data_IF_711192486194
#
_entry.id   IF_711192486194
#
_cell.length_a   1.000
_cell.length_b   1.000
_cell.length_c   1.000
_cell.angle_alpha   90.00
_cell.angle_beta   90.00
_cell.angle_gamma   90.00
#
_symmetry.space_group_name_H-M   'P 1'
#
loop_
_entity.id
_entity.type
_entity.pdbx_description
1 polymer ?
#
# COMPACT_ATOMS: atom_id res chain seq x y z
N UNK A 1 51.80 50.83 20.97
CA UNK A 1 52.37 51.18 19.57
C UNK A 1 52.04 49.41 19.20
N UNK A 2 51.45 49.33 18.07
CA UNK A 2 51.50 48.22 17.43
C UNK A 2 52.21 47.51 16.62
N UNK A 3 52.15 46.37 16.36
CA UNK A 3 52.08 45.36 14.74
C UNK A 3 52.08 44.26 15.33
N UNK A 4 51.08 43.71 14.40
CA UNK A 4 50.69 43.29 13.14
C UNK A 4 51.86 42.83 12.71
N UNK A 5 51.78 41.26 11.54
CA UNK A 5 50.49 40.47 11.48
C UNK A 5 51.61 39.01 11.01
N UNK A 6 50.75 37.78 10.74
CA UNK A 6 50.08 37.36 9.64
C UNK A 6 48.57 36.48 9.61
N UNK A 7 48.01 36.63 9.32
CA UNK A 7 47.35 35.71 8.53
C UNK A 7 47.51 34.21 7.74
N UNK A 8 47.17 32.92 8.13
CA UNK A 8 47.19 31.72 7.38
C UNK A 8 46.07 31.16 7.18
N UNK A 9 44.91 31.65 6.67
CA UNK A 9 43.78 31.14 5.66
C UNK A 9 44.44 30.14 5.35
N UNK A 10 44.30 28.53 6.12
CA UNK A 10 44.28 27.75 5.19
C UNK A 10 42.81 27.47 4.94
N UNK A 11 41.87 27.81 4.31
CA UNK A 11 40.73 27.21 3.37
C UNK A 11 41.21 26.21 2.87
N UNK A 12 40.21 24.80 2.81
CA UNK A 12 39.89 23.91 2.26
C UNK A 12 40.49 22.37 2.55
N UNK A 13 40.14 22.32 3.37
CA UNK A 13 39.71 20.44 3.26
C UNK A 13 38.44 20.17 3.44
N UNK A 14 37.84 19.70 2.00
CA UNK A 14 36.72 19.25 2.01
C UNK A 14 35.40 18.58 3.10
N UNK A 15 34.61 19.43 2.82
CA UNK A 15 33.27 18.71 2.44
C UNK A 15 32.86 17.17 1.69
N UNK A 16 33.65 16.48 2.92
CA UNK A 16 33.20 15.36 2.59
C UNK A 16 33.83 13.66 3.90
N UNK A 17 32.50 14.00 4.56
CA UNK A 17 31.75 12.06 5.22
C UNK A 17 30.86 12.47 5.29
N UNK A 18 29.81 13.08 4.97
CA UNK A 18 28.14 12.75 4.89
C UNK A 18 27.57 11.29 4.28
N UNK A 19 28.40 10.51 4.20
CA UNK A 19 27.73 9.45 3.71
C UNK A 19 27.68 8.25 4.70
N UNK A 20 26.36 8.27 5.29
CA UNK A 20 25.46 7.70 6.29
C UNK A 20 26.60 6.15 6.55
N UNK A 21 26.86 5.79 7.40
CA UNK A 21 27.78 4.50 8.19
C UNK A 21 26.86 3.20 7.60
N UNK A 22 28.09 2.67 7.23
CA UNK A 22 27.50 1.13 6.89
C UNK A 22 26.35 1.05 8.25
N UNK A 23 26.07 0.81 9.15
CA UNK A 23 25.19 0.51 10.45
C UNK A 23 24.32 1.30 10.62
N UNK A 24 24.50 2.65 9.91
CA UNK A 24 23.54 3.15 9.36
C UNK A 24 22.36 3.40 8.39
N UNK A 25 23.27 2.72 7.07
CA UNK A 25 22.19 1.68 6.01
C UNK A 25 21.41 0.79 6.83
N UNK A 26 22.52 -0.21 7.12
CA UNK A 26 21.87 -1.49 7.51
C UNK A 26 20.48 -1.28 8.67
N UNK A 27 20.63 -0.62 9.22
CA UNK A 27 19.45 0.14 10.11
C UNK A 27 18.41 0.92 9.67
N UNK A 28 18.80 1.94 8.27
CA UNK A 28 17.75 2.30 7.35
C UNK A 28 16.65 1.51 6.90
N UNK A 29 17.75 0.14 6.27
CA UNK A 29 16.45 -0.91 5.08
C UNK A 29 16.19 -1.55 6.09
N UNK A 30 16.50 -2.05 7.44
CA UNK A 30 15.58 -2.43 8.84
C UNK A 30 14.15 -2.18 8.53
N UNK A 31 14.09 -0.73 9.01
CA UNK A 31 13.40 0.18 8.73
C UNK A 31 12.27 -0.16 7.83
N UNK A 32 12.82 0.35 6.82
CA UNK A 32 12.24 0.42 5.72
C UNK A 32 11.07 -1.11 5.02
N UNK A 33 12.23 -2.31 5.48
CA UNK A 33 11.58 -3.46 5.26
C UNK A 33 10.24 -3.71 6.50
N UNK A 34 10.54 -3.44 7.59
CA UNK A 34 9.46 -3.19 8.72
C UNK A 34 8.02 -2.56 8.28
N UNK A 35 8.57 -1.11 7.56
CA UNK A 35 7.62 -0.16 7.42
C UNK A 35 7.18 -0.71 5.81
N UNK A 36 7.37 -1.38 4.96
CA UNK A 36 6.83 -2.10 3.66
C UNK A 36 6.15 -3.29 4.58
N UNK A 37 5.98 -4.09 5.10
CA UNK A 37 5.54 -5.20 6.22
C UNK A 37 4.26 -4.75 6.51
N UNK A 38 4.16 -3.53 7.50
CA UNK A 38 3.47 -2.78 8.10
C UNK A 38 2.24 -2.21 7.03
N UNK A 39 2.92 -1.66 6.14
CA UNK A 39 1.46 -1.19 4.60
C UNK A 39 1.01 -2.05 4.38
N UNK A 40 1.58 -3.56 3.60
CA UNK A 40 1.34 -4.50 3.15
C UNK A 40 0.21 -5.20 3.97
N UNK A 41 0.27 -5.10 5.09
CA UNK A 41 -0.68 -5.83 6.26
C UNK A 41 -1.78 -5.08 6.36
N UNK A 42 -1.14 -3.70 6.05
CA UNK A 42 -2.32 -2.36 6.69
C UNK A 42 -3.42 -2.63 5.09
N UNK A 43 -2.90 -2.75 3.70
CA UNK A 43 -3.92 -3.13 2.69
C UNK A 43 -4.74 -4.58 2.75
N UNK A 44 -4.04 -5.69 3.61
CA UNK A 44 -4.45 -6.92 3.83
C UNK A 44 -5.73 -6.73 4.66
N UNK A 45 -5.94 -5.86 5.39
CA UNK A 45 -6.39 -5.19 6.83
C UNK A 45 -7.98 -4.34 5.60
N UNK A 46 -7.62 -3.69 5.34
CA UNK A 46 -8.72 -2.76 4.55
C UNK A 46 -9.18 -4.24 3.56
N UNK A 47 -8.88 -4.45 2.95
CA UNK A 47 -9.18 -5.38 1.56
C UNK A 47 -10.31 -6.83 2.10
N UNK A 48 -9.48 -7.11 3.15
CA UNK A 48 -10.07 -8.21 4.39
C UNK A 48 -11.72 -7.16 4.66
N UNK A 49 -11.43 -6.38 5.33
CA UNK A 49 -13.11 -6.01 5.95
C UNK A 49 -13.42 -5.38 4.68
N UNK A 50 -13.71 -4.98 3.33
CA UNK A 50 -14.17 -4.94 2.06
C UNK A 50 -15.12 -6.17 2.14
N UNK A 51 -13.98 -7.75 1.83
CA UNK A 51 -14.94 -8.11 1.44
C UNK A 51 -15.95 -8.95 1.84
N UNK A 52 -15.57 -8.86 3.61
CA UNK A 52 -16.15 -9.38 5.06
C UNK A 52 -18.01 -8.57 4.52
N UNK A 53 -17.92 -7.10 4.56
CA UNK A 53 -19.20 -6.34 4.38
C UNK A 53 -19.78 -6.85 3.16
N UNK A 54 -19.19 -6.79 2.27
CA UNK A 54 -19.83 -6.85 1.05
C UNK A 54 -20.34 -8.12 1.06
N UNK A 55 -19.57 -9.65 1.05
CA UNK A 55 -20.27 -10.94 1.26
C UNK A 55 -21.66 -10.52 2.89
N UNK A 56 -21.28 -10.13 3.58
CA UNK A 56 -22.47 -10.21 4.73
C UNK A 56 -23.92 -9.39 3.62
N UNK A 57 -23.04 -8.51 2.82
CA UNK A 57 -24.86 -7.79 2.47
C UNK A 57 -25.28 -8.69 1.46
N UNK A 58 -24.67 -9.29 0.25
CA UNK A 58 -25.18 -10.44 -0.71
C UNK A 58 -25.69 -11.79 -0.14
N UNK A 59 -25.02 -11.97 0.73
CA UNK A 59 -26.01 -13.24 1.62
C UNK A 59 -27.44 -12.65 2.42
N UNK A 60 -27.12 -11.37 2.76
CA UNK A 60 -28.37 -10.81 3.43
C UNK A 60 -29.31 -10.56 2.73
N UNK A 61 -29.29 -9.61 0.80
CA UNK A 61 -29.63 -9.74 0.49
C UNK A 61 -30.22 -11.00 -0.89
N UNK A 62 -29.78 -12.27 -0.76
CA UNK A 62 -30.25 -13.99 -1.05
C UNK A 62 -30.97 -14.02 -0.04
N UNK A 63 -30.70 -14.10 1.39
CA UNK A 63 -31.78 -14.71 2.45
C UNK A 63 -33.16 -13.65 2.43
N UNK A 64 -32.80 -12.48 2.09
CA UNK A 64 -34.36 -11.96 2.12
C UNK A 64 -34.70 -11.64 1.10
N UNK A 65 -34.22 -12.49 -0.17
CA UNK A 65 -34.90 -12.16 -1.79
C UNK A 65 -35.01 -10.84 -2.01
N UNK A 66 -34.26 -9.83 -1.73
CA UNK A 66 -33.84 -8.49 -2.44
C UNK A 66 -32.90 -8.42 -3.05
N UNK A 67 -33.30 -7.18 -3.77
CA UNK A 67 -31.83 -6.87 -4.77
C UNK A 67 -31.03 -6.60 -4.24
N UNK A 68 -29.78 -7.12 -4.55
CA UNK A 68 -28.41 -6.53 -3.69
C UNK A 68 -27.91 -4.78 -4.61
N UNK A 69 -28.22 -4.88 -5.70
CA UNK A 69 -27.90 -3.76 -6.36
C UNK A 69 -28.39 -2.14 -6.23
N UNK A 70 -27.93 -1.97 -5.17
CA UNK A 70 -28.61 -0.85 -4.17
C UNK A 70 -27.49 0.47 -3.83
N UNK A 71 -27.98 1.60 -3.76
CA UNK A 71 -26.86 2.42 -3.56
C UNK A 71 -25.84 2.41 -2.60
N UNK A 72 -26.34 1.63 -1.44
CA UNK A 72 -25.17 1.19 -0.18
C UNK A 72 -23.62 0.16 -0.95
N UNK A 73 -24.73 -0.79 -1.60
CA UNK A 73 -23.70 -1.78 -2.83
C UNK A 73 -22.61 -1.11 -3.60
N UNK A 74 -23.24 -0.43 -4.81
CA UNK A 74 -23.06 0.73 -5.79
C UNK A 74 -21.70 1.29 -4.99
N UNK A 75 -21.79 1.74 -4.41
CA UNK A 75 -20.75 2.81 -3.15
C UNK A 75 -19.88 2.44 -2.75
N UNK A 76 -20.55 0.84 -2.08
CA UNK A 76 -19.24 0.03 -1.14
C UNK A 76 -17.97 -0.31 -2.01
N UNK A 77 -18.94 -1.51 -3.07
CA UNK A 77 -18.37 -1.35 -4.11
C UNK A 77 -16.87 -0.78 -5.09
N UNK A 78 -17.81 0.46 -5.53
CA UNK A 78 -16.91 1.08 -6.07
C UNK A 78 -15.76 2.27 -5.17
N UNK A 79 -16.30 2.21 -3.40
CA UNK A 79 -15.07 2.03 -2.92
C UNK A 79 -13.94 1.34 -2.81
N UNK A 80 -14.35 -0.09 -3.23
CA UNK A 80 -13.06 -1.18 -3.25
C UNK A 80 -12.40 -1.06 -4.73
N UNK A 81 -13.24 -0.53 -5.71
CA UNK A 81 -12.55 -0.08 -6.68
C UNK A 81 -11.24 0.78 -6.73
N UNK A 82 -11.63 2.18 -6.19
CA UNK A 82 -11.33 3.13 -5.86
C UNK A 82 -9.71 3.03 -4.96
N UNK A 83 -10.00 2.50 -4.32
CA UNK A 83 -8.71 2.07 -3.37
C UNK A 83 -7.56 0.72 -4.39
N UNK A 84 -7.97 0.27 -5.29
CA UNK A 84 -7.48 -0.70 -6.55
C UNK A 84 -6.63 0.95 -7.20
N UNK A 85 -7.65 1.19 -7.81
CA UNK A 85 -6.87 2.32 -8.45
C UNK A 85 -6.14 3.36 -8.44
N UNK A 86 -6.10 3.71 -6.74
CA UNK A 86 -5.56 5.25 -6.56
C UNK A 86 -4.37 4.22 -5.58
N UNK A 87 -3.97 3.31 -5.02
CA UNK A 87 -2.72 2.42 -4.77
C UNK A 87 -2.08 1.61 -5.77
N UNK A 88 -2.85 1.74 -6.83
CA UNK A 88 -2.24 0.42 -7.57
C UNK A 88 -0.69 -0.21 -7.53
N UNK A 89 0.60 0.73 -7.67
CA UNK A 89 1.70 0.56 -7.60
C UNK A 89 1.94 -0.10 -6.37
N UNK A 90 1.51 0.04 -5.37
CA UNK A 90 1.41 -0.98 -4.14
C UNK A 90 1.14 -2.06 -4.07
N UNK A 91 -0.15 -2.26 -4.63
CA UNK A 91 -1.50 -3.64 -4.65
C UNK A 91 -0.80 -4.27 -5.80
N UNK A 92 -0.51 -3.66 -6.74
CA UNK A 92 0.12 -4.63 -7.69
C UNK A 92 1.27 -5.51 -7.52
N UNK A 93 2.16 -4.90 -6.19
CA UNK A 93 3.49 -5.72 -5.75
C UNK A 93 2.72 -7.04 -5.09
N UNK A 94 1.66 -6.76 -4.32
CA UNK A 94 0.77 -7.63 -3.03
C UNK A 94 -0.35 -8.45 -4.51
N UNK A 95 -0.15 -8.45 -5.29
CA UNK A 95 -1.49 -8.77 -6.33
C UNK A 95 -1.31 -10.56 -5.69
N UNK A 96 -0.22 -11.84 -6.01
CA UNK A 96 -0.13 -12.65 -5.65
C UNK A 96 -0.43 -12.86 -4.43
N UNK A 97 -0.14 -12.58 -3.44
CA UNK A 97 -0.93 -12.64 -2.21
C UNK A 97 -2.40 -12.37 -2.09
N UNK A 98 -2.91 -11.05 -2.36
CA UNK A 98 -3.87 -11.40 -2.52
C UNK A 98 -4.98 -11.92 -3.09
N UNK A 99 -4.55 -12.65 -4.27
CA UNK A 99 -5.21 -13.71 -5.01
C UNK A 99 -5.12 -14.60 -4.38
N UNK A 100 -4.14 -15.29 -3.28
CA UNK A 100 -3.77 -16.79 -2.75
C UNK A 100 -4.33 -16.25 -1.62
N UNK A 101 -4.74 -15.43 -0.81
CA UNK A 101 -5.20 -15.03 0.35
C UNK A 101 -6.92 -14.18 0.60
N UNK A 102 -7.19 -13.90 -0.18
CA UNK A 102 -8.64 -12.72 0.13
C UNK A 102 -9.39 -13.10 -1.12
N UNK A 103 -8.90 -12.69 -2.50
CA UNK A 103 -9.51 -12.94 -3.73
C UNK A 103 -9.52 -13.86 -4.24
N UNK A 104 -9.87 -15.19 -3.65
CA UNK A 104 -9.74 -16.77 -4.02
C UNK A 104 -10.96 -16.95 -4.91
N UNK A 105 -11.05 -17.93 -5.96
CA UNK A 105 -12.12 -18.77 -6.63
C UNK A 105 -13.41 -18.42 -5.83
N UNK A 106 -13.29 -19.29 -4.59
CA UNK A 106 -14.53 -19.62 -3.83
C UNK A 106 -15.26 -18.19 -3.47
N UNK A 107 -14.76 -16.84 -3.16
CA UNK A 107 -15.32 -15.53 -3.42
C UNK A 107 -16.30 -15.01 -4.32
N UNK A 108 -17.19 -14.29 -3.84
CA UNK A 108 -18.17 -14.11 -4.29
C UNK A 108 -18.12 -13.37 -5.97
N UNK A 109 -18.48 -13.55 -7.19
CA UNK A 109 -18.22 -13.51 -8.58
C UNK A 109 -18.56 -11.78 -8.48
N UNK A 110 -19.22 -10.87 -7.92
CA UNK A 110 -19.27 -9.85 -7.98
C UNK A 110 -18.28 -8.91 -7.39
N UNK A 111 -17.49 -9.32 -6.79
CA UNK A 111 -16.35 -8.65 -5.71
C UNK A 111 -15.28 -9.25 -6.53
N UNK A 112 -14.86 -10.75 -6.43
CA UNK A 112 -13.98 -10.75 -7.17
C UNK A 112 -13.94 -10.66 -8.50
N UNK A 113 -14.27 -9.92 -9.59
CA UNK A 113 -14.39 -9.18 -11.11
C UNK A 113 -13.75 -8.10 -10.57
N UNK A 114 -13.82 -7.30 -9.37
CA UNK A 114 -13.21 -5.58 -8.97
C UNK A 114 -11.94 -6.41 -9.25
N UNK A 115 -10.96 -7.60 -8.75
CA UNK A 115 -9.80 -7.77 -8.63
C UNK A 115 -9.41 -7.81 -10.48
N UNK A 116 -10.25 -8.97 -10.65
CA UNK A 116 -9.52 -9.01 -11.78
C UNK A 116 -9.65 -8.31 -12.61
N UNK A 117 -10.28 -7.17 -12.91
CA UNK A 117 -10.63 -6.32 -13.51
C UNK A 117 -9.44 -5.34 -13.03
N UNK A 118 -8.88 -5.36 -12.06
CA UNK A 118 -7.65 -4.36 -11.79
C UNK A 118 -6.17 -5.04 -12.43
N UNK A 119 -5.95 -6.30 -12.14
CA UNK A 119 -4.99 -7.18 -12.61
C UNK A 119 -5.10 -6.72 -14.55
N UNK A 120 -5.99 -6.75 -14.90
CA UNK A 120 -6.23 -6.73 -16.64
C UNK A 120 -5.95 -5.30 -16.83
N UNK A 121 -6.11 -4.04 -15.95
CA UNK A 121 -5.83 -3.07 -16.21
C UNK A 121 -4.18 -2.54 -15.62
N UNK A 122 -3.41 -3.59 -15.18
CA UNK A 122 -2.10 -3.59 -14.40
C UNK A 122 -1.48 -4.81 -15.16
N UNK A 123 -1.86 -5.18 -16.42
CA UNK A 123 -0.84 -6.49 -17.24
C UNK A 123 -0.77 -5.45 -18.49
#
# INVERSE_FOLDING_TARGET
GSSSGDESDDSLTGRGDDKPTEEMVERMEERLETAQGDQKNLFLIIFQRFIMILSEHLVRCDTDNKEFDNYWYRWTIGRLQHVFLAHHEQVQKYSSTLETLLFTQDLDPHILDVFHQFVALCS
#
